data_IF_190699699967
#
_entry.id   IF_190699699967
#
_cell.length_a   1.000
_cell.length_b   1.000
_cell.length_c   1.000
_cell.angle_alpha   90.00
_cell.angle_beta   90.00
_cell.angle_gamma   90.00
#
_symmetry.space_group_name_H-M   'P 1'
#
loop_
_entity.id
_entity.type
_entity.pdbx_description
1 polymer ?
#
# COMPACT_ATOMS: atom_id res chain seq x y z
N UNK A 1 1.29 -12.97 -17.08
CA UNK A 1 1.47 -12.40 -16.01
C UNK A 1 1.10 -11.40 -15.72
N UNK A 2 0.54 -11.24 -15.20
CA UNK A 2 -0.25 -9.67 -14.72
C UNK A 2 -0.21 -9.42 -13.04
N UNK A 3 -0.09 -8.54 -12.44
CA UNK A 3 -0.14 -7.88 -11.77
C UNK A 3 -1.66 -7.70 -10.92
N UNK A 4 -2.07 -8.12 -10.48
CA UNK A 4 -3.35 -8.10 -9.91
C UNK A 4 -3.61 -7.68 -8.82
N UNK A 5 -2.41 -7.71 -8.01
CA UNK A 5 -2.66 -7.03 -6.78
C UNK A 5 -2.06 -5.05 -6.65
N UNK A 6 -0.68 -5.26 -7.30
CA UNK A 6 -0.19 -3.72 -7.64
C UNK A 6 -1.55 -2.97 -7.91
N UNK A 7 -2.36 -2.69 -8.11
CA UNK A 7 -3.47 -1.55 -8.71
C UNK A 7 -4.04 -1.18 -7.17
N UNK A 8 -4.19 -1.95 -6.40
CA UNK A 8 -4.82 -1.69 -5.61
C UNK A 8 -4.30 -1.45 -4.35
N UNK A 9 -2.68 -2.06 -4.24
CA UNK A 9 -1.75 -1.44 -3.13
C UNK A 9 -1.29 0.25 -3.70
N UNK A 10 -1.08 0.33 -4.91
CA UNK A 10 -0.83 1.83 -5.23
C UNK A 10 -1.53 2.37 -4.72
N UNK A 11 -3.13 2.15 -5.24
CA UNK A 11 -4.42 3.10 -4.60
C UNK A 11 -4.51 2.86 -3.32
N UNK A 12 -4.62 2.17 -2.08
CA UNK A 12 -3.95 2.27 -1.17
C UNK A 12 -3.02 2.97 -0.06
N UNK A 13 -1.49 2.78 -0.68
CA UNK A 13 -0.49 3.41 -0.45
C UNK A 13 -0.71 5.13 -0.60
N UNK A 14 -0.66 5.71 -1.73
CA UNK A 14 -0.77 7.01 -2.45
C UNK A 14 -1.73 7.66 -1.73
N UNK A 15 -2.86 7.27 -1.38
CA UNK A 15 -4.54 7.65 -0.55
C UNK A 15 -3.94 8.15 0.41
N UNK A 16 -2.81 6.94 1.59
CA UNK A 16 -2.52 6.92 2.91
C UNK A 16 -1.43 8.65 2.85
N UNK A 17 -0.52 8.74 1.56
CA UNK A 17 0.35 9.32 1.74
C UNK A 17 0.12 10.62 1.15
N UNK A 18 -0.90 11.04 -0.02
CA UNK A 18 -1.32 12.00 -0.17
C UNK A 18 -2.54 13.16 0.56
N UNK A 19 -2.91 12.16 0.74
CA UNK A 19 -4.12 12.22 1.61
C UNK A 19 -5.45 12.94 1.28
N UNK A 20 -6.13 13.55 1.43
CA UNK A 20 -7.52 13.96 0.91
C UNK A 20 -7.58 15.48 -0.12
N UNK A 21 -5.96 16.25 0.05
CA UNK A 21 -6.09 17.50 -0.32
C UNK A 21 -4.71 17.55 -1.13
N UNK A 22 -5.35 18.01 -2.42
CA UNK A 22 -4.40 18.07 -3.29
C UNK A 22 -2.91 19.08 -3.02
N UNK A 23 -3.47 19.84 -2.13
CA UNK A 23 -2.53 20.73 -1.71
C UNK A 23 -1.37 20.10 -0.69
N UNK A 24 -1.57 19.11 -0.04
CA UNK A 24 -1.14 18.77 0.87
C UNK A 24 0.43 17.58 -0.16
N UNK A 25 1.66 17.95 0.69
CA UNK A 25 2.89 17.69 0.17
C UNK A 25 2.82 15.83 0.69
N UNK A 26 3.49 14.69 -0.10
CA UNK A 26 3.30 13.62 0.39
C UNK A 26 4.46 13.29 1.58
N UNK A 27 3.95 13.05 2.69
CA UNK A 27 4.19 12.47 3.52
C UNK A 27 5.24 11.06 3.64
N UNK A 28 6.91 11.20 3.26
CA UNK A 28 7.21 10.09 3.47
C UNK A 28 7.44 8.86 4.36
N UNK A 29 6.96 9.79 6.14
CA UNK A 29 7.33 9.68 6.99
C UNK A 29 6.08 8.39 7.53
N UNK A 30 5.01 8.73 6.26
CA UNK A 30 4.26 7.42 6.27
C UNK A 30 4.16 6.28 5.65
N UNK A 31 5.08 6.14 4.70
CA UNK A 31 5.50 4.91 3.60
C UNK A 31 5.46 3.95 4.16
N UNK A 32 5.53 3.55 5.81
CA UNK A 32 5.95 2.26 6.18
C UNK A 32 4.16 2.15 6.90
N UNK A 33 3.57 3.45 6.81
CA UNK A 33 2.19 2.90 7.37
C UNK A 33 1.30 2.44 6.49
N UNK A 34 1.15 2.99 5.09
CA UNK A 34 0.52 3.34 4.15
C UNK A 34 0.61 1.86 3.18
N UNK A 35 2.28 1.06 3.40
CA UNK A 35 2.25 -0.17 3.01
C UNK A 35 1.92 -1.24 3.75
N UNK A 36 1.51 -0.59 4.87
CA UNK A 36 1.08 -1.91 5.93
C UNK A 36 -0.49 -1.94 6.11
N UNK A 37 -1.02 -0.92 5.65
CA UNK A 37 -2.54 -0.75 5.33
C UNK A 37 -3.02 -1.45 3.90
N UNK A 38 -2.30 -1.00 2.85
CA UNK A 38 -2.49 -2.26 1.57
C UNK A 38 -2.40 -3.15 1.63
N UNK A 39 -1.19 -3.97 1.94
CA UNK A 39 -0.87 -5.00 2.66
C UNK A 39 -1.84 -5.90 3.73
N UNK A 40 -2.35 -5.62 4.89
CA UNK A 40 -3.50 -5.46 5.65
C UNK A 40 -4.43 -5.85 4.79
N UNK A 41 -5.30 -4.73 3.50
CA UNK A 41 -6.37 -5.34 2.75
C UNK A 41 -6.34 -6.22 2.13
N UNK A 42 -4.38 -6.62 1.39
CA UNK A 42 -5.11 -7.67 0.51
C UNK A 42 -5.07 -8.89 1.32
N UNK A 43 -4.39 -8.77 2.72
CA UNK A 43 -4.84 -10.44 3.60
C UNK A 43 -6.12 -10.84 4.12
N UNK A 44 -6.78 -9.38 4.79
CA UNK A 44 -7.96 -9.39 5.35
C UNK A 44 -9.65 -9.12 4.34
N UNK A 45 -8.99 -8.48 3.53
CA UNK A 45 -10.82 -8.35 2.66
C UNK A 45 -10.21 -9.11 1.45
N UNK A 46 -9.26 -9.40 0.65
CA UNK A 46 -9.43 -9.77 -0.29
C UNK A 46 -9.58 -11.34 0.27
N UNK A 47 -8.21 -11.79 1.25
CA UNK A 47 -8.06 -13.16 1.76
C UNK A 47 -7.15 -13.44 0.67
N UNK A 48 -6.08 -12.90 0.09
CA UNK A 48 -4.73 -13.44 -0.83
C UNK A 48 -3.93 -14.24 -0.21
N UNK A 49 -3.48 -15.16 -0.68
CA UNK A 49 -2.52 -15.76 0.06
C UNK A 49 -1.38 -15.70 0.10
N UNK A 50 -0.66 -15.97 0.95
CA UNK A 50 0.74 -14.92 1.53
C UNK A 50 1.65 -14.84 0.43
N UNK A 51 1.89 -15.76 -0.28
CA UNK A 51 2.60 -15.83 -1.64
C UNK A 51 2.66 -14.16 -2.45
N UNK A 52 0.93 -13.96 -2.64
CA UNK A 52 0.21 -12.85 -2.89
C UNK A 52 0.85 -10.83 -2.81
N UNK A 53 0.84 -11.32 -0.95
CA UNK A 53 1.21 -9.71 -0.85
C UNK A 53 3.03 -9.82 -0.15
N UNK A 54 3.39 -11.07 0.57
CA UNK A 54 4.65 -10.98 0.83
C UNK A 54 5.93 -10.32 0.12
N UNK A 55 5.54 -9.97 -1.38
CA UNK A 55 6.61 -9.20 -1.95
C UNK A 55 6.18 -7.53 -1.83
N UNK A 56 5.45 -7.14 -0.96
CA UNK A 56 5.48 -5.87 -1.01
C UNK A 56 5.67 -5.42 0.53
N UNK A 57 7.03 -5.04 0.28
CA UNK A 57 8.09 -4.88 1.55
C UNK A 57 8.23 -3.11 1.35
N UNK A 58 8.73 -2.62 2.70
CA UNK A 58 8.83 -1.27 2.77
C UNK A 58 10.58 -1.41 3.34
N UNK A 59 11.67 -0.92 2.86
CA UNK A 59 13.18 -0.56 3.19
C UNK A 59 13.06 1.34 3.32
N UNK A 60 13.61 1.64 4.44
CA UNK A 60 13.91 3.14 4.51
C UNK A 60 13.72 3.27 5.99
N UNK A 61 13.66 4.38 6.32
CA UNK A 61 13.82 5.40 7.48
C UNK A 61 12.69 6.65 7.43
#
# INVERSE_FOLDING_TARGET
>A
MHDEDGPEVVDVFYKHIFGTSPELHPDSTKAAEALHLAVKKLRTEKKASFRRWIPFIHLGL
#
